data_IF_360876889300
#
_entry.id   IF_360876889300
#
_cell.length_a   1.000
_cell.length_b   1.000
_cell.length_c   1.000
_cell.angle_alpha   90.00
_cell.angle_beta   90.00
_cell.angle_gamma   90.00
#
_symmetry.space_group_name_H-M   'P 1'
#
loop_
_entity.id
_entity.type
_entity.pdbx_description
1 polymer ?
#
# COMPACT_ATOMS: atom_id res chain seq x y z
N UNK A 1 -22.74 -18.52 12.20
CA UNK A 1 -21.92 -19.29 11.31
C UNK A 1 -20.47 -18.18 10.68
N UNK A 2 -19.66 -17.89 12.08
CA UNK A 2 -18.63 -17.04 12.01
C UNK A 2 -17.89 -17.53 10.46
N UNK A 3 -17.50 -16.61 9.61
CA UNK A 3 -16.60 -16.89 8.52
C UNK A 3 -15.30 -16.36 9.24
N UNK A 4 -14.62 -17.41 9.43
CA UNK A 4 -13.46 -17.56 9.96
C UNK A 4 -12.46 -17.00 8.64
N UNK A 5 -12.54 -15.60 8.54
CA UNK A 5 -11.88 -14.93 7.04
C UNK A 5 -10.35 -15.59 7.50
N UNK A 6 -10.42 -16.84 7.02
CA UNK A 6 -8.85 -17.51 6.63
C UNK A 6 -7.80 -16.49 5.48
N UNK A 7 -7.58 -15.17 6.39
CA UNK A 7 -6.65 -14.45 5.92
C UNK A 7 -5.12 -15.44 5.55
N UNK A 8 -5.61 -15.69 4.19
CA UNK A 8 -4.41 -15.47 3.16
C UNK A 8 -3.29 -16.91 3.65
N UNK A 9 -3.11 -17.98 2.82
CA UNK A 9 -2.14 -18.83 4.01
C UNK A 9 -1.06 -18.06 4.08
N UNK A 10 -0.87 -18.27 5.23
CA UNK A 10 0.55 -17.73 5.72
C UNK A 10 2.02 -19.14 5.30
N UNK A 11 3.37 -18.91 5.36
CA UNK A 11 3.53 -17.54 4.37
C UNK A 11 3.73 -16.79 3.37
N UNK A 12 3.54 -15.54 3.76
CA UNK A 12 3.44 -14.69 2.26
C UNK A 12 4.70 -14.90 2.30
N UNK A 13 4.85 -15.37 0.10
CA UNK A 13 6.13 -15.54 -0.53
C UNK A 13 7.22 -15.31 -0.07
N UNK A 14 7.27 -13.99 0.70
CA UNK A 14 8.56 -12.81 0.82
C UNK A 14 9.03 -13.00 2.13
N UNK A 15 8.35 -13.79 3.30
CA UNK A 15 8.80 -14.75 4.51
C UNK A 15 9.31 -15.65 5.08
N UNK A 16 10.73 -15.57 5.82
CA UNK A 16 10.93 -17.18 5.91
C UNK A 16 12.03 -16.70 7.37
N UNK A 17 11.12 -17.35 8.43
CA UNK A 17 11.30 -17.71 9.44
C UNK A 17 12.89 -17.93 9.97
N UNK A 18 13.71 -17.75 10.57
CA UNK A 18 15.30 -17.98 10.76
C UNK A 18 15.30 -18.94 11.62
N UNK A 19 16.59 -19.82 11.64
CA UNK A 19 16.73 -21.13 12.52
C UNK A 19 16.35 -21.06 13.86
N UNK A 20 15.96 -21.87 14.16
CA UNK A 20 15.51 -21.56 15.74
C UNK A 20 14.26 -20.39 16.33
N UNK A 21 13.55 -19.93 15.69
CA UNK A 21 12.66 -18.91 15.32
C UNK A 21 11.65 -19.09 16.44
N UNK A 22 11.67 -18.58 17.91
CA UNK A 22 10.32 -19.19 18.73
C UNK A 22 8.85 -18.94 17.29
N UNK A 23 7.83 -19.10 18.19
CA UNK A 23 6.82 -19.16 18.04
C UNK A 23 5.47 -19.12 19.26
N UNK A 24 4.57 -18.18 19.05
CA UNK A 24 3.59 -17.57 20.05
C UNK A 24 2.30 -18.25 19.25
N UNK A 25 1.88 -19.00 20.16
CA UNK A 25 0.41 -19.47 20.32
C UNK A 25 -0.80 -18.70 20.22
N UNK A 26 -1.62 -17.67 19.47
CA UNK A 26 -2.79 -16.78 20.09
C UNK A 26 -3.92 -17.21 20.86
N UNK A 27 -4.28 -16.76 21.75
CA UNK A 27 -5.60 -17.53 21.99
C UNK A 27 -6.83 -17.73 20.59
N UNK A 28 -6.95 -17.05 19.81
CA UNK A 28 -8.01 -17.50 18.45
C UNK A 28 -6.89 -19.04 17.58
N UNK A 29 -6.34 -20.10 18.41
CA UNK A 29 -5.35 -20.70 17.38
C UNK A 29 -3.99 -20.55 16.49
N UNK A 30 -4.15 -18.62 16.36
CA UNK A 30 -3.13 -18.75 15.08
C UNK A 30 -1.56 -19.10 16.09
N UNK A 31 -0.59 -19.62 15.28
CA UNK A 31 0.49 -19.71 15.63
C UNK A 31 1.20 -18.51 14.53
N UNK A 32 1.71 -17.23 15.15
CA UNK A 32 3.05 -16.24 15.30
C UNK A 32 4.22 -16.55 14.96
N UNK A 33 4.84 -15.71 14.52
CA UNK A 33 6.69 -16.00 14.98
C UNK A 33 6.52 -14.42 14.87
N UNK A 34 7.22 -13.66 15.62
CA UNK A 34 7.90 -12.50 15.96
C UNK A 34 8.88 -11.61 15.21
N UNK A 35 8.23 -10.82 14.17
CA UNK A 35 8.62 -10.23 12.83
C UNK A 35 9.95 -9.90 12.94
N UNK A 36 11.02 -10.14 14.18
CA UNK A 36 12.08 -9.61 14.19
C UNK A 36 13.01 -11.60 13.92
N UNK A 37 12.43 -11.96 13.97
CA UNK A 37 12.99 -13.36 14.01
C UNK A 37 12.48 -14.03 12.25
N UNK A 38 11.87 -12.84 11.40
CA UNK A 38 11.80 -13.40 9.86
C UNK A 38 13.21 -12.86 8.79
N UNK A 39 13.58 -13.36 8.34
CA UNK A 39 13.73 -12.55 7.22
C UNK A 39 13.07 -12.43 5.64
N UNK A 40 13.21 -11.27 5.41
CA UNK A 40 12.89 -10.68 4.37
C UNK A 40 13.19 -10.99 3.03
N UNK A 41 12.12 -11.20 2.01
CA UNK A 41 12.74 -11.45 0.20
C UNK A 41 12.09 -10.61 -0.34
N UNK A 42 11.77 -9.17 -0.37
CA UNK A 42 10.22 -8.78 -1.21
C UNK A 42 10.77 -9.14 -2.86
N UNK A 43 9.96 -8.82 -3.28
CA UNK A 43 9.77 -9.50 -4.95
C UNK A 43 9.08 -8.25 -5.66
N UNK A 44 9.13 -8.22 -6.81
CA UNK A 44 7.62 -7.39 -7.62
C UNK A 44 6.69 -8.23 -6.89
N UNK A 45 6.11 -9.76 -7.20
CA UNK A 45 5.41 -10.09 -7.02
C UNK A 45 4.61 -10.86 -5.47
N UNK A 46 5.39 -10.36 -4.37
CA UNK A 46 4.73 -10.01 -3.25
C UNK A 46 4.71 -9.27 -2.90
N UNK A 47 5.13 -8.28 -3.56
CA UNK A 47 4.44 -6.78 -2.86
C UNK A 47 3.24 -6.50 -3.86
N UNK A 48 3.15 -6.34 -4.92
CA UNK A 48 2.18 -6.67 -5.34
C UNK A 48 0.66 -7.57 -4.71
N UNK A 49 1.27 -8.82 -4.69
CA UNK A 49 0.11 -9.81 -3.64
C UNK A 49 -0.30 -8.65 -2.54
N UNK A 50 0.68 -8.12 -2.01
CA UNK A 50 0.52 -8.15 -0.51
C UNK A 50 -0.51 -6.61 -0.74
N UNK A 51 -0.19 -5.95 -1.78
CA UNK A 51 -1.05 -5.01 -2.22
C UNK A 51 -2.37 -4.90 -2.22
N UNK A 52 -2.61 -5.94 -3.14
CA UNK A 52 -3.75 -6.65 -3.99
C UNK A 52 -4.79 -6.50 -2.50
N UNK A 53 -4.76 -7.53 -1.09
CA UNK A 53 -5.16 -7.55 -0.22
C UNK A 53 -5.59 -5.98 0.50
N UNK A 54 -5.09 -5.00 0.04
CA UNK A 54 -5.16 -3.77 1.02
C UNK A 54 -6.55 -3.18 0.15
N UNK A 55 -7.76 -2.57 1.41
CA UNK A 55 -8.87 -2.52 0.50
C UNK A 55 -8.83 -1.00 1.21
N UNK A 56 -9.16 -0.06 0.13
CA UNK A 56 -9.46 1.73 0.90
C UNK A 56 -10.93 2.18 0.26
N UNK A 57 -10.42 3.22 -1.06
CA UNK A 57 -11.72 2.90 -1.67
C UNK A 57 -11.87 2.97 -3.35
N UNK A 58 -13.07 3.35 -3.85
CA UNK A 58 -12.88 2.78 -5.21
C UNK A 58 -12.19 4.05 -6.40
N UNK A 59 -11.61 4.71 -5.84
CA UNK A 59 -10.38 5.49 -6.78
C UNK A 59 -8.82 5.78 -6.50
N UNK A 60 -8.70 4.73 -5.35
CA UNK A 60 -6.99 4.80 -4.75
C UNK A 60 -6.85 3.52 -5.01
N UNK A 61 -6.16 3.39 -6.00
CA UNK A 61 -5.16 2.00 -6.47
C UNK A 61 -3.60 2.12 -5.99
N UNK A 62 -3.42 0.72 -5.47
CA UNK A 62 -2.07 0.87 -4.61
C UNK A 62 -1.30 -0.25 -5.93
N UNK A 63 -0.43 0.30 -6.67
CA UNK A 63 1.07 -0.56 -7.67
C UNK A 63 2.10 -0.41 -7.08
N UNK A 64 2.55 -1.82 -7.48
CA UNK A 64 4.30 -2.06 -7.23
C UNK A 64 4.82 -2.34 -8.47
N UNK A 65 5.62 -1.84 -8.61
CA UNK A 65 7.07 -1.78 -9.53
C UNK A 65 8.03 -1.55 -9.36
N UNK A 66 9.35 -1.91 -10.47
CA UNK A 66 10.63 -2.36 -10.21
C UNK A 66 10.85 -0.98 -11.35
N UNK A 67 12.01 -0.71 -11.25
CA UNK A 67 12.95 0.19 -12.18
C UNK A 67 15.09 0.16 -11.66
N UNK A 68 15.40 0.41 -12.44
CA UNK A 68 17.10 0.28 -12.31
C UNK A 68 17.21 0.54 -10.39
N UNK A 69 16.98 1.39 -9.89
CA UNK A 69 16.96 2.24 -8.46
C UNK A 69 15.89 0.88 -7.54
N UNK A 70 15.23 -0.27 -7.77
CA UNK A 70 14.48 -1.28 -7.11
C UNK A 70 13.00 -1.51 -6.85
N UNK A 71 12.54 -1.73 -5.92
CA UNK A 71 11.43 -2.09 -5.98
C UNK A 71 10.56 -0.44 -5.28
N UNK A 72 9.66 -0.35 -5.58
CA UNK A 72 8.35 1.05 -5.37
C UNK A 72 7.24 0.23 -5.36
N UNK A 73 6.57 1.58 -4.64
CA UNK A 73 4.89 1.05 -4.23
C UNK A 73 4.40 2.69 -5.07
N UNK A 74 3.71 2.87 -5.46
CA UNK A 74 2.88 3.87 -6.29
C UNK A 74 1.40 4.07 -5.86
N UNK A 75 0.75 5.38 -5.75
CA UNK A 75 -0.48 5.44 -5.08
C UNK A 75 -0.94 5.71 -6.68
N UNK A 76 -2.29 5.59 -7.31
CA UNK A 76 -2.95 5.94 -8.41
C UNK A 76 -4.21 6.56 -8.05
N UNK A 77 -4.48 7.41 -8.34
CA UNK A 77 -6.09 8.50 -8.21
C UNK A 77 -6.89 8.23 -9.30
N UNK A 78 -7.72 8.33 -9.59
CA UNK A 78 -8.71 8.41 -10.22
C UNK A 78 -9.61 9.67 -10.16
N UNK A 79 -9.27 10.66 -10.67
CA UNK A 79 -9.70 11.76 -10.19
C UNK A 79 -9.65 12.77 -11.20
N UNK A 80 -10.34 14.00 -11.16
CA UNK A 80 -10.00 15.05 -12.51
C UNK A 80 -8.32 15.63 -12.44
N UNK A 81 -8.44 16.11 -13.39
CA UNK A 81 -6.94 16.73 -13.96
C UNK A 81 -6.99 17.97 -13.43
N UNK A 82 -5.52 18.86 -12.05
CA UNK A 82 -6.28 19.94 -11.56
C UNK A 82 -5.28 20.97 -12.39
N UNK A 83 -5.37 21.12 -13.88
CA UNK A 83 -5.06 21.79 -14.52
C UNK A 83 -5.90 22.17 -15.49
N UNK A 84 -6.72 23.76 -14.95
CA UNK A 84 -7.77 24.26 -15.87
C UNK A 84 -7.13 25.41 -16.20
N UNK A 85 -7.05 25.34 -17.62
CA UNK A 85 -7.15 27.11 -18.20
C UNK A 85 -8.78 27.05 -19.18
N UNK A 86 -10.04 27.05 -18.14
CA UNK A 86 -11.49 26.78 -18.56
C UNK A 86 -12.49 25.94 -18.02
N UNK A 87 -13.54 26.38 -18.52
CA UNK A 87 -14.93 25.89 -18.69
C UNK A 87 -15.53 24.56 -18.93
N UNK A 88 -14.37 23.41 -18.92
CA UNK A 88 -14.75 22.57 -20.01
C UNK A 88 -14.25 21.42 -18.79
N UNK A 89 -15.11 20.47 -18.26
CA UNK A 89 -15.55 19.37 -17.61
C UNK A 89 -15.29 17.91 -18.41
N UNK A 90 -13.52 17.79 -18.07
CA UNK A 90 -12.84 16.55 -18.31
C UNK A 90 -13.50 15.86 -17.58
N UNK A 91 -13.37 14.41 -18.61
CA UNK A 91 -13.30 12.86 -18.07
C UNK A 91 -12.47 12.66 -16.29
N UNK A 92 -13.22 11.71 -15.87
CA UNK A 92 -11.52 11.44 -14.72
C UNK A 92 -10.83 10.65 -15.80
N UNK A 93 -9.52 10.48 -14.74
CA UNK A 93 -8.33 9.65 -14.95
C UNK A 93 -7.61 9.74 -14.34
N UNK A 94 -6.34 8.37 -14.53
CA UNK A 94 -5.58 7.59 -13.85
C UNK A 94 -4.31 8.68 -13.30
N UNK A 95 -4.76 9.15 -12.31
CA UNK A 95 -3.25 9.93 -11.97
C UNK A 95 -2.10 9.11 -11.47
N UNK A 96 -1.31 9.50 -11.12
CA UNK A 96 -0.15 9.04 -10.27
C UNK A 96 0.62 10.01 -9.44
N UNK A 97 0.92 9.56 -8.26
CA UNK A 97 1.57 10.06 -6.74
C UNK A 97 3.43 9.45 -7.05
N UNK A 98 3.75 10.02 -6.04
CA UNK A 98 5.36 9.95 -6.09
C UNK A 98 5.55 8.27 -5.84
N UNK A 99 7.04 7.81 -6.69
CA UNK A 99 7.33 6.14 -6.37
C UNK A 99 7.98 6.99 -4.73
N UNK A 100 7.09 5.78 -3.81
CA UNK A 100 7.71 5.16 -2.54
C UNK A 100 8.61 4.11 -2.91
N UNK A 101 10.26 3.73 -2.55
CA UNK A 101 10.22 3.24 -2.49
C UNK A 101 11.29 2.33 -1.03
N UNK A 102 10.85 0.58 -1.06
CA UNK A 102 11.17 0.26 -0.73
C UNK A 102 12.45 -1.00 -1.24
N UNK A 103 13.16 -1.17 0.18
CA UNK A 103 14.35 -2.67 -0.05
C UNK A 103 13.69 -3.90 -0.11
N UNK A 104 14.15 -4.59 -0.72
CA UNK A 104 14.23 -6.34 -0.88
C UNK A 104 13.77 -6.91 0.36
N UNK A 105 14.35 -6.30 1.38
CA UNK A 105 14.53 -6.82 3.50
C UNK A 105 13.39 -6.15 3.96
N UNK A 106 12.66 -5.10 3.40
CA UNK A 106 11.87 -4.56 3.63
C UNK A 106 10.44 -5.61 4.70
N UNK A 107 10.28 -5.43 5.99
CA UNK A 107 9.41 -6.21 5.99
C UNK A 107 7.90 -5.98 5.54
N UNK A 108 7.08 -6.96 5.60
CA UNK A 108 5.48 -7.07 5.23
C UNK A 108 4.68 -5.82 5.77
N UNK A 109 5.04 -5.74 7.27
CA UNK A 109 4.43 -4.74 8.43
C UNK A 109 5.03 -3.28 7.38
N UNK A 110 6.20 -2.93 7.53
CA UNK A 110 6.22 -1.69 6.56
C UNK A 110 6.39 -1.60 5.25
N UNK A 111 5.85 -2.26 4.33
CA UNK A 111 5.37 -2.46 3.16
C UNK A 111 3.90 -1.50 2.95
N UNK A 112 3.11 -2.07 4.16
CA UNK A 112 1.85 -2.05 4.27
C UNK A 112 1.96 -0.30 4.99
N UNK A 113 2.85 -0.20 6.03
CA UNK A 113 2.37 1.24 6.36
C UNK A 113 2.94 2.12 5.44
N UNK A 114 3.80 1.66 4.97
CA UNK A 114 4.46 2.73 3.10
C UNK A 114 3.30 2.56 2.75
N UNK A 115 2.12 2.05 2.43
CA UNK A 115 1.46 2.39 1.26
C UNK A 115 0.17 2.86 2.13
N UNK A 116 -0.21 2.96 3.40
CA UNK A 116 -1.13 3.59 3.86
C UNK A 116 -0.30 4.97 3.82
N UNK A 117 0.71 5.00 4.68
CA UNK A 117 1.28 6.53 4.16
C UNK A 117 1.19 7.31 2.92
N UNK A 118 1.74 6.97 1.89
CA UNK A 118 1.47 7.00 0.51
C UNK A 118 0.15 7.57 -0.27
N UNK A 119 -0.79 6.70 0.36
CA UNK A 119 -2.13 7.02 0.05
C UNK A 119 -2.45 8.15 1.38
N UNK A 120 -2.56 8.65 2.12
CA UNK A 120 -2.30 10.11 3.01
C UNK A 120 -1.62 10.97 2.36
N UNK A 121 -0.13 10.63 1.50
CA UNK A 121 -0.02 11.74 0.99
C UNK A 121 -0.31 12.32 -0.26
N UNK A 122 -0.87 10.88 -1.05
CA UNK A 122 -2.00 11.86 -1.91
C UNK A 122 -2.92 12.09 -1.85
N UNK A 123 -3.60 11.94 -0.94
CA UNK A 123 -5.19 13.18 -0.34
C UNK A 123 -4.54 14.37 0.12
N UNK A 124 -3.33 14.59 0.71
CA UNK A 124 -2.91 15.49 1.33
C UNK A 124 -2.83 16.28 0.25
N UNK A 125 -2.18 16.06 -1.01
CA UNK A 125 -2.00 17.00 -2.41
C UNK A 125 -3.08 17.38 -3.14
N UNK A 126 -4.07 15.93 -2.72
CA UNK A 126 -5.16 16.45 -3.52
C UNK A 126 -5.98 18.17 -2.88
N UNK A 127 -6.05 17.89 -1.82
CA UNK A 127 -6.45 18.88 -0.49
C UNK A 127 -5.88 19.77 -1.23
N UNK A 128 -4.99 19.86 -1.12
CA UNK A 128 -3.65 21.08 -1.06
C UNK A 128 -4.23 21.64 -2.80
N UNK A 129 -4.47 21.13 -3.61
CA UNK A 129 -5.12 21.44 -4.95
C UNK A 129 -6.50 21.58 -5.21
N UNK A 130 -7.47 21.45 -4.97
CA UNK A 130 -8.60 21.20 -5.05
C UNK A 130 -9.27 22.12 -3.74
N UNK A 131 -9.08 22.19 -2.80
CA UNK A 131 -9.47 23.38 -1.70
C UNK A 131 -9.38 24.50 -2.02
N UNK A 132 -10.18 25.32 -2.08
CA UNK A 132 -10.29 26.68 -2.37
C UNK A 132 -11.51 27.27 -1.21
N UNK A 133 -10.85 27.88 -0.72
CA UNK A 133 -11.59 28.55 0.11
C UNK A 133 -12.16 29.54 -0.39
N UNK A 134 -13.60 30.16 -0.67
CA UNK A 134 -13.81 31.33 -0.91
C UNK A 134 -14.73 32.20 0.40
N UNK A 135 -14.13 33.60 0.49
CA UNK A 135 -14.27 34.13 1.55
C UNK A 135 -15.22 34.64 1.34
N UNK A 136 -16.54 34.21 2.62
CA UNK A 136 -17.78 35.34 2.31
C UNK A 136 -17.66 35.86 3.75
N UNK A 137 -16.94 36.96 2.74
CA UNK A 137 -16.92 38.20 3.46
C UNK A 137 -17.07 39.34 2.20
#
# INVERSE_FOLDING_TARGET
MSAVVALSSWPINAETPMANAPSIELPNGYIGIPQHYLRYQQTLSSVRALLADIQFDDKTLLFAGQDPNGLYIQVGIIGRENYERGDQQRPHKLVYGRKWRIDRDTPSSEVIQTAFLAISKAYEHEVRELLTVKDAW
#
